data_IF_117447077643
#
_entry.id   IF_117447077643
#
_cell.length_a   1.000
_cell.length_b   1.000
_cell.length_c   1.000
_cell.angle_alpha   90.00
_cell.angle_beta   90.00
_cell.angle_gamma   90.00
#
_symmetry.space_group_name_H-M   'P 1'
#
loop_
_entity.id
_entity.type
_entity.pdbx_description
1 polymer ?
#
# COMPACT_ATOMS: atom_id res chain seq x y z
N UNK A 1 22.88 -33.01 -1.69
CA UNK A 1 22.35 -31.29 -1.68
C UNK A 1 23.39 -30.68 -0.20
N UNK A 2 23.92 -29.65 0.04
CA UNK A 2 24.38 -28.70 0.85
C UNK A 2 23.45 -28.51 1.60
N UNK A 3 23.03 -28.92 3.16
CA UNK A 3 22.04 -28.17 4.31
C UNK A 3 22.10 -27.02 4.04
N UNK A 4 21.45 -25.99 4.19
CA UNK A 4 21.23 -24.75 4.36
C UNK A 4 21.71 -24.24 5.67
N UNK A 5 22.61 -23.30 5.91
CA UNK A 5 23.17 -23.06 7.48
C UNK A 5 22.40 -21.69 7.85
N UNK A 6 21.86 -20.87 7.99
CA UNK A 6 21.67 -19.61 8.47
C UNK A 6 22.64 -18.91 8.82
N UNK A 7 22.91 -17.71 8.90
CA UNK A 7 23.89 -16.72 9.64
C UNK A 7 23.76 -16.41 10.91
N UNK A 8 24.75 -16.35 11.65
CA UNK A 8 24.12 -15.55 12.73
C UNK A 8 23.55 -14.19 12.93
N UNK A 9 24.05 -13.45 12.45
CA UNK A 9 23.17 -12.60 12.48
C UNK A 9 22.83 -12.33 10.81
N UNK A 10 21.56 -11.76 10.33
CA UNK A 10 21.06 -11.99 9.00
C UNK A 10 21.56 -10.66 8.48
N UNK A 11 21.92 -10.88 6.48
CA UNK A 11 22.40 -9.94 5.82
C UNK A 11 21.61 -10.25 4.53
N UNK A 12 21.22 -8.38 4.06
CA UNK A 12 20.54 -8.21 2.94
C UNK A 12 21.60 -8.53 1.72
N UNK A 13 22.20 -9.60 1.83
CA UNK A 13 22.71 -9.78 0.41
C UNK A 13 22.57 -10.66 -1.05
N UNK A 14 20.67 -10.72 -0.92
CA UNK A 14 20.16 -11.19 -2.30
C UNK A 14 19.10 -10.51 -2.41
N UNK A 15 18.45 -10.63 -3.48
CA UNK A 15 17.30 -10.16 -3.69
C UNK A 15 16.53 -11.61 -3.78
N UNK A 16 15.51 -10.86 -2.89
CA UNK A 16 14.05 -11.80 -2.36
C UNK A 16 12.86 -11.30 -2.39
N UNK A 17 11.63 -11.86 -2.95
CA UNK A 17 10.63 -11.57 -3.21
C UNK A 17 9.89 -11.25 -4.85
N UNK A 18 10.48 -12.01 -5.50
CA UNK A 18 9.77 -12.24 -7.14
C UNK A 18 9.46 -10.92 -7.36
N UNK A 19 8.43 -10.87 -8.06
CA UNK A 19 7.97 -9.80 -8.82
C UNK A 19 8.00 -8.13 -7.71
N UNK A 20 8.21 -8.30 -6.64
CA UNK A 20 8.60 -7.14 -5.81
C UNK A 20 9.78 -6.72 -4.78
N UNK A 21 10.98 -7.71 -5.34
CA UNK A 21 12.57 -7.76 -5.15
C UNK A 21 12.33 -6.03 -5.40
N UNK A 22 12.08 -5.17 -6.30
CA UNK A 22 12.14 -4.04 -6.95
C UNK A 22 11.76 -2.99 -5.49
N UNK A 23 11.16 -3.42 -4.61
CA UNK A 23 10.29 -2.21 -3.70
C UNK A 23 10.88 -3.33 -2.11
N UNK A 24 10.94 -3.95 -1.86
CA UNK A 24 11.10 -4.84 -0.50
C UNK A 24 12.40 -4.24 -0.19
N UNK A 25 12.40 -3.84 0.99
CA UNK A 25 14.02 -3.78 1.76
C UNK A 25 13.86 -3.63 3.17
N UNK A 26 14.99 -4.10 3.88
CA UNK A 26 14.71 -4.40 5.35
C UNK A 26 14.50 -3.11 6.39
N UNK A 27 14.53 -1.70 5.61
CA UNK A 27 14.75 -0.53 6.15
C UNK A 27 13.61 0.26 5.60
N UNK A 28 12.51 1.03 6.12
CA UNK A 28 11.64 2.05 5.70
C UNK A 28 12.15 3.23 5.29
N UNK A 29 11.20 4.54 5.31
CA UNK A 29 11.27 5.38 4.77
C UNK A 29 10.87 5.78 3.30
N UNK A 30 11.35 7.22 2.98
CA UNK A 30 10.81 7.86 1.92
C UNK A 30 12.18 7.81 0.71
N UNK A 31 11.60 7.24 -0.36
CA UNK A 31 12.93 6.89 -1.21
C UNK A 31 12.95 8.49 -2.45
N UNK A 32 11.57 9.53 -2.10
CA UNK A 32 11.61 10.51 -3.06
C UNK A 32 10.35 11.37 -2.43
N UNK A 33 10.46 12.42 -2.54
CA UNK A 33 9.81 13.78 -2.46
C UNK A 33 8.69 13.17 -3.27
N UNK A 34 6.85 13.12 -3.07
CA UNK A 34 5.90 13.64 -4.29
C UNK A 34 5.06 14.32 -2.90
N UNK A 35 4.61 15.21 -3.31
CA UNK A 35 3.00 16.00 -3.14
C UNK A 35 1.87 14.88 -3.25
N UNK A 36 1.03 14.83 -2.42
CA UNK A 36 -0.10 13.92 -3.22
C UNK A 36 -1.26 14.42 -3.88
N UNK A 37 -2.17 14.34 -4.60
CA UNK A 37 -2.48 15.57 -5.07
C UNK A 37 -4.26 14.99 -3.91
N UNK A 38 -4.86 16.64 -3.75
CA UNK A 38 -5.74 16.53 -2.82
C UNK A 38 -7.13 17.14 -3.70
N UNK A 39 -8.27 16.36 -3.42
CA UNK A 39 -9.57 16.86 -4.36
C UNK A 39 -10.58 17.86 -3.12
N UNK A 40 -11.89 16.96 -3.83
CA UNK A 40 -12.53 18.53 -3.45
C UNK A 40 -13.64 17.61 -1.76
N UNK A 41 -13.65 16.63 -2.21
CA UNK A 41 -14.14 15.95 -1.01
C UNK A 41 -13.55 15.83 0.40
N UNK A 42 -14.21 15.11 1.37
CA UNK A 42 -13.80 15.61 2.92
C UNK A 42 -12.89 14.76 2.90
N UNK A 43 -12.88 13.33 2.30
CA UNK A 43 -12.11 12.18 2.52
C UNK A 43 -11.02 11.70 1.34
N UNK A 44 -9.79 11.41 1.73
CA UNK A 44 -8.95 11.26 0.54
C UNK A 44 -8.21 10.42 0.25
N UNK A 45 -8.74 9.02 -0.13
CA UNK A 45 -8.11 7.36 -0.39
C UNK A 45 -6.99 7.77 -1.34
N UNK A 46 -5.92 7.01 -0.54
CA UNK A 46 -4.43 6.83 -1.63
C UNK A 46 -4.45 5.61 -1.19
N UNK A 47 -4.84 4.45 -2.33
CA UNK A 47 -5.11 3.12 -2.16
C UNK A 47 -4.87 2.45 -3.55
N UNK A 48 -4.90 0.97 -3.43
CA UNK A 48 -5.18 0.13 -5.00
C UNK A 48 -6.30 -0.86 -4.42
N UNK A 49 -6.65 -1.40 -5.66
CA UNK A 49 -8.05 -2.33 -5.87
C UNK A 49 -6.83 -4.26 -6.00
N UNK A 50 -6.47 -3.69 -4.40
CA UNK A 50 -6.11 -5.12 -3.51
C UNK A 50 -7.58 -5.65 -2.74
N UNK A 51 -7.23 -6.73 -2.31
CA UNK A 51 -8.15 -6.79 -1.26
C UNK A 51 -8.12 -6.16 0.11
N UNK A 52 -7.07 -5.45 0.36
CA UNK A 52 -7.20 -4.29 1.23
C UNK A 52 -7.87 -3.37 1.21
N UNK A 53 -7.40 -3.03 -0.40
CA UNK A 53 -7.99 -1.58 -0.41
C UNK A 53 -9.50 -1.72 -0.67
N UNK A 54 -10.19 -2.38 -1.12
CA UNK A 54 -11.55 -2.91 -1.26
C UNK A 54 -12.31 -2.74 0.16
N UNK A 55 -11.40 -3.00 1.13
CA UNK A 55 -12.01 -2.77 2.70
C UNK A 55 -12.83 -1.70 2.54
N UNK A 56 -11.98 -0.63 2.23
CA UNK A 56 -11.61 0.63 2.29
C UNK A 56 -13.03 1.38 1.83
N UNK A 57 -12.63 0.91 0.20
CA UNK A 57 -13.82 1.24 -0.97
C UNK A 57 -15.01 0.76 -0.59
N UNK A 58 -15.53 0.25 -0.08
CA UNK A 58 -16.88 -0.94 0.44
C UNK A 58 -17.13 -0.52 1.62
N UNK A 59 -16.51 -0.01 2.44
CA UNK A 59 -17.25 0.82 3.90
C UNK A 59 -17.51 2.37 3.28
N UNK A 60 -16.82 2.77 2.48
CA UNK A 60 -17.11 4.19 1.98
C UNK A 60 -18.30 4.46 1.15
N UNK A 61 -18.57 3.23 0.08
CA UNK A 61 -19.61 2.91 -0.51
C UNK A 61 -20.62 2.56 0.36
N UNK A 62 -20.61 1.76 0.98
CA UNK A 62 -21.97 1.62 1.98
C UNK A 62 -22.23 2.67 3.17
N UNK A 63 -21.30 3.27 3.36
CA UNK A 63 -22.08 4.62 4.41
C UNK A 63 -22.88 5.48 3.04
N UNK A 64 -22.18 5.80 2.04
CA UNK A 64 -23.05 6.70 0.83
C UNK A 64 -24.66 6.40 0.73
N UNK A 65 -24.72 4.54 0.45
CA UNK A 65 -25.75 4.10 0.17
C UNK A 65 -26.60 4.64 1.81
N UNK A 66 -26.30 4.45 2.70
CA UNK A 66 -26.69 4.98 3.97
C UNK A 66 -27.71 6.60 4.31
N UNK A 67 -26.79 7.40 3.13
CA UNK A 67 -27.03 8.60 2.94
C UNK A 67 -25.60 9.69 4.03
N UNK A 68 -24.70 8.67 4.32
CA UNK A 68 -23.74 9.71 5.17
C UNK A 68 -22.76 10.74 4.35
N UNK A 69 -23.29 11.62 3.76
CA UNK A 69 -22.57 12.78 3.44
C UNK A 69 -21.09 13.21 3.44
N UNK A 70 -20.73 12.74 4.47
CA UNK A 70 -19.97 12.85 5.22
C UNK A 70 -18.59 11.69 4.72
N UNK A 71 -19.13 10.80 4.36
CA UNK A 71 -18.64 9.59 3.18
C UNK A 71 -17.95 10.08 2.04
N UNK A 72 -18.22 11.10 1.25
CA UNK A 72 -17.99 11.45 0.03
C UNK A 72 -16.49 11.18 0.10
N UNK A 73 -15.83 10.95 -1.19
CA UNK A 73 -13.95 10.66 -1.55
C UNK A 73 -13.28 10.72 -2.17
N UNK A 74 -12.42 11.35 -2.63
CA UNK A 74 -11.79 11.26 -3.74
C UNK A 74 -10.38 9.56 -3.53
N UNK A 75 -10.76 8.96 -4.34
CA UNK A 75 -10.07 7.60 -4.51
C UNK A 75 -8.42 7.98 -5.51
N UNK A 76 -7.08 8.05 -5.30
CA UNK A 76 -5.97 8.05 -5.90
C UNK A 76 -5.45 6.78 -5.99
N UNK A 77 -4.90 6.03 -6.91
CA UNK A 77 -4.18 5.12 -7.51
C UNK A 77 -2.57 5.13 -6.14
N UNK A 78 -2.39 4.47 -5.41
CA UNK A 78 -1.03 4.06 -5.48
C UNK A 78 -0.42 2.88 -5.65
N UNK A 79 0.59 2.47 -6.76
CA UNK A 79 1.02 1.31 -7.35
C UNK A 79 2.04 1.04 -6.91
N UNK A 80 1.84 -0.31 -5.90
CA UNK A 80 2.83 -0.81 -5.25
C UNK A 80 3.44 -2.43 -5.79
N UNK A 81 3.11 -2.16 -7.16
CA UNK A 81 3.62 -3.58 -7.83
C UNK A 81 3.86 -3.10 -9.29
#
# INVERSE_FOLDING_TARGET
MAQYTPPEAWLWDQESGGTFASINRPVAGATGEKILPVGKHPLQLYSLATPNGVKVTVMLEELLALGHTGAEYDAYLINIG
#
